data_IF_607101810809
#
_entry.id   IF_607101810809
#
_cell.length_a   1.000
_cell.length_b   1.000
_cell.length_c   1.000
_cell.angle_alpha   90.00
_cell.angle_beta   90.00
_cell.angle_gamma   90.00
#
_symmetry.space_group_name_H-M   'P 1'
#
loop_
_entity.id
_entity.type
_entity.pdbx_description
1 polymer ?
#
# COMPACT_ATOMS: atom_id res chain seq x y z
N UNK A 1 -4.19 68.67 -86.17
CA UNK A 1 -2.46 67.87 -86.41
C UNK A 1 -1.44 69.03 -85.66
N UNK A 2 -0.96 68.31 -84.87
CA UNK A 2 0.38 69.45 -84.03
C UNK A 2 0.57 69.19 -82.56
N UNK A 3 1.72 68.55 -82.30
CA UNK A 3 1.04 68.90 -80.82
C UNK A 3 1.66 69.92 -80.34
N UNK A 4 2.12 70.43 -78.73
CA UNK A 4 2.31 69.44 -77.61
C UNK A 4 1.86 70.16 -76.41
N UNK A 5 1.72 69.91 -74.98
CA UNK A 5 2.87 70.18 -73.88
C UNK A 5 2.08 69.59 -72.66
N UNK A 6 2.66 68.02 -71.87
CA UNK A 6 4.01 68.24 -70.77
C UNK A 6 3.31 68.62 -69.41
N UNK A 7 3.33 67.92 -68.43
CA UNK A 7 3.99 68.08 -67.24
C UNK A 7 4.48 66.75 -66.54
N UNK A 8 5.21 66.62 -65.29
CA UNK A 8 6.67 65.48 -65.38
C UNK A 8 5.79 65.13 -63.53
N UNK A 9 6.87 64.17 -63.12
CA UNK A 9 7.13 63.68 -62.02
C UNK A 9 6.62 62.53 -62.06
N UNK A 10 7.51 61.62 -60.83
CA UNK A 10 8.45 61.47 -60.07
C UNK A 10 9.06 60.46 -59.76
N UNK A 11 10.61 60.37 -59.45
CA UNK A 11 11.22 59.49 -59.07
C UNK A 11 11.44 58.85 -57.77
N UNK A 12 10.85 57.66 -58.04
CA UNK A 12 11.39 56.82 -56.67
C UNK A 12 12.68 56.21 -56.43
N UNK A 13 13.34 56.60 -55.06
CA UNK A 13 14.22 55.78 -54.41
C UNK A 13 14.17 53.97 -54.50
N UNK A 14 15.16 53.18 -54.32
CA UNK A 14 15.15 51.81 -53.87
C UNK A 14 15.48 51.38 -52.49
N UNK A 15 14.22 51.35 -51.95
CA UNK A 15 14.43 50.66 -50.12
C UNK A 15 15.51 49.39 -50.03
N UNK A 16 16.38 49.58 -49.74
CA UNK A 16 17.54 48.35 -49.40
C UNK A 16 17.20 47.73 -47.90
N UNK A 17 16.74 46.66 -48.14
CA UNK A 17 16.47 46.08 -46.59
C UNK A 17 17.85 44.85 -45.73
N UNK A 18 18.09 45.22 -44.89
CA UNK A 18 19.25 44.61 -43.88
C UNK A 18 19.43 43.66 -43.92
N UNK A 19 20.48 42.68 -44.20
CA UNK A 19 20.97 41.41 -44.77
C UNK A 19 21.25 40.77 -42.76
N UNK A 20 20.25 39.99 -42.20
CA UNK A 20 20.91 39.60 -40.86
C UNK A 20 21.63 38.24 -40.62
N UNK A 21 22.71 38.15 -40.17
CA UNK A 21 23.82 36.79 -40.00
C UNK A 21 23.43 36.31 -39.11
N UNK A 22 23.45 35.01 -39.15
CA UNK A 22 23.16 33.90 -37.82
C UNK A 22 24.48 32.97 -37.67
N UNK A 23 25.75 33.30 -37.20
CA UNK A 23 26.56 32.55 -36.44
C UNK A 23 27.00 32.69 -35.07
N UNK A 24 26.61 31.94 -34.33
CA UNK A 24 27.17 30.73 -33.42
C UNK A 24 27.00 30.61 -32.41
N UNK A 25 26.09 29.13 -31.95
CA UNK A 25 26.03 28.85 -30.93
C UNK A 25 25.13 27.00 -30.92
N UNK A 26 26.67 26.89 -31.32
CA UNK A 26 27.12 24.96 -31.78
C UNK A 26 27.21 24.45 -30.75
N UNK A 27 28.12 25.20 -29.68
CA UNK A 27 29.22 24.46 -28.64
C UNK A 27 28.52 24.26 -27.46
N UNK A 28 27.83 24.42 -27.22
CA UNK A 28 26.99 24.71 -25.92
C UNK A 28 26.14 23.79 -24.97
N UNK A 29 25.37 22.92 -26.00
CA UNK A 29 24.64 21.92 -26.55
C UNK A 29 24.68 20.04 -25.87
N UNK A 30 26.07 20.49 -25.88
CA UNK A 30 26.71 18.75 -25.66
C UNK A 30 26.60 18.56 -24.21
N UNK A 31 26.56 19.91 -23.31
CA UNK A 31 27.26 19.35 -21.48
C UNK A 31 25.72 19.50 -20.83
N UNK A 32 24.78 19.55 -21.89
CA UNK A 32 23.18 19.50 -20.90
C UNK A 32 22.48 18.19 -21.23
N UNK A 33 23.16 17.41 -22.58
CA UNK A 33 22.54 15.82 -22.50
C UNK A 33 23.03 15.02 -21.52
N UNK A 34 23.82 15.06 -20.47
CA UNK A 34 24.84 14.15 -19.82
C UNK A 34 24.05 14.15 -18.71
N UNK A 35 23.90 15.24 -17.90
CA UNK A 35 22.64 15.37 -16.61
C UNK A 35 21.49 15.26 -16.46
N UNK A 36 20.41 15.41 -17.73
CA UNK A 36 19.46 15.01 -18.17
C UNK A 36 18.94 13.53 -17.81
N UNK A 37 19.85 12.97 -18.43
CA UNK A 37 19.79 11.40 -18.28
C UNK A 37 20.30 10.81 -16.84
N UNK A 38 21.05 11.24 -16.10
CA UNK A 38 20.96 10.34 -14.88
C UNK A 38 19.67 10.90 -13.85
N UNK A 39 19.14 12.03 -13.97
CA UNK A 39 18.42 12.23 -13.04
C UNK A 39 17.03 11.17 -13.05
N UNK A 40 16.52 10.57 -14.17
CA UNK A 40 15.55 9.98 -14.68
C UNK A 40 15.51 8.47 -14.34
N UNK A 41 16.48 8.13 -12.72
CA UNK A 41 16.76 6.84 -12.73
C UNK A 41 16.06 6.16 -11.28
N UNK A 42 15.79 6.77 -10.34
CA UNK A 42 15.21 7.35 -9.01
C UNK A 42 13.59 6.71 -9.08
N UNK A 43 12.79 5.82 -9.83
CA UNK A 43 11.54 6.02 -9.42
C UNK A 43 11.24 4.25 -9.40
N UNK A 44 12.23 3.56 -8.72
CA UNK A 44 11.83 1.90 -8.35
C UNK A 44 10.45 2.05 -7.39
N UNK A 45 9.19 1.44 -7.56
CA UNK A 45 8.35 1.45 -6.44
C UNK A 45 8.91 0.30 -6.09
N UNK A 46 9.04 0.33 -4.80
CA UNK A 46 9.21 -0.98 -3.84
C UNK A 46 7.75 -1.61 -3.90
N UNK A 47 7.55 -2.29 -4.32
CA UNK A 47 6.13 -2.75 -4.19
C UNK A 47 6.49 -4.27 -2.80
N UNK A 48 5.82 -4.54 -1.61
CA UNK A 48 6.35 -5.73 -1.12
C UNK A 48 6.04 -6.89 -1.82
N UNK A 49 7.36 -8.04 -1.17
CA UNK A 49 7.02 -9.50 -1.81
C UNK A 49 5.94 -10.41 -2.07
N UNK A 50 4.90 -10.21 -0.98
CA UNK A 50 4.11 -10.92 -0.75
C UNK A 50 2.89 -10.28 -2.13
N UNK A 51 2.80 -8.93 -2.72
CA UNK A 51 1.75 -8.61 -3.13
C UNK A 51 2.63 -8.67 -4.72
N UNK A 52 3.96 -9.02 -4.86
CA UNK A 52 4.04 -9.28 -6.37
C UNK A 52 4.36 -11.06 -6.61
N UNK A 53 3.68 -11.96 -5.47
CA UNK A 53 3.33 -13.25 -5.78
C UNK A 53 1.87 -13.62 -6.51
N UNK A 54 1.93 -14.45 -7.24
CA UNK A 54 0.57 -15.14 -8.74
C UNK A 54 -0.23 -15.99 -8.44
N UNK A 55 -1.47 -15.91 -8.08
CA UNK A 55 -2.04 -17.18 -8.15
C UNK A 55 -1.14 -18.45 -9.11
N UNK A 56 -2.31 -19.43 -8.54
CA UNK A 56 -1.17 -20.71 -9.29
C UNK A 56 0.29 -21.13 -8.87
N UNK A 57 0.94 -20.08 -8.15
CA UNK A 57 2.32 -20.63 -7.38
C UNK A 57 2.52 -21.63 -6.53
N UNK A 58 3.43 -22.37 -6.41
CA UNK A 58 3.68 -23.71 -5.88
C UNK A 58 3.83 -23.32 -4.29
N UNK A 59 3.73 -24.15 -3.12
CA UNK A 59 3.83 -23.77 -1.81
C UNK A 59 5.55 -23.45 -1.43
N UNK A 60 6.12 -23.76 -2.57
CA UNK A 60 7.60 -24.55 -2.15
C UNK A 60 8.31 -22.44 -2.91
N UNK A 61 7.47 -22.14 -3.96
CA UNK A 61 7.49 -20.80 -4.49
C UNK A 61 7.57 -19.82 -3.65
N UNK A 62 6.37 -19.86 -2.55
CA UNK A 62 5.46 -19.08 -2.19
C UNK A 62 7.03 -18.52 -1.01
N UNK A 63 7.16 -20.07 -0.40
CA UNK A 63 8.67 -19.87 0.31
C UNK A 63 9.73 -19.82 0.54
N UNK A 64 10.20 -20.07 -0.98
CA UNK A 64 11.18 -19.37 -1.04
C UNK A 64 11.25 -17.70 -0.99
N UNK A 65 9.98 -17.30 -1.34
CA UNK A 65 10.11 -15.78 -1.32
C UNK A 65 9.73 -14.87 -0.17
N UNK A 66 8.81 -15.96 0.47
CA UNK A 66 8.39 -15.20 1.66
C UNK A 66 9.49 -16.00 3.14
N UNK A 67 9.92 -17.17 2.75
CA UNK A 67 10.57 -17.75 3.53
C UNK A 67 9.63 -18.70 4.19
N UNK A 68 9.47 -19.69 5.45
CA UNK A 68 9.03 -20.38 6.37
C UNK A 68 7.95 -19.81 6.95
N UNK A 69 6.37 -20.35 6.64
CA UNK A 69 5.08 -19.29 7.43
C UNK A 69 5.48 -19.67 8.43
N UNK A 70 5.41 -18.88 9.75
CA UNK A 70 5.33 -18.60 11.26
C UNK A 70 4.00 -19.64 11.70
N UNK A 71 2.51 -19.38 11.38
CA UNK A 71 1.61 -19.72 11.34
C UNK A 71 1.00 -20.57 10.67
N UNK A 72 0.52 -22.02 10.18
CA UNK A 72 -0.42 -21.89 9.30
C UNK A 72 -1.82 -22.95 10.27
N UNK A 73 -2.74 -22.13 9.22
CA UNK A 73 -4.63 -23.09 9.72
C UNK A 73 -5.25 -23.51 8.48
N UNK A 74 -5.98 -24.47 8.91
CA UNK A 74 -7.49 -24.36 7.49
C UNK A 74 -8.20 -23.25 7.62
N UNK A 75 -8.76 -23.10 6.57
CA UNK A 75 -9.47 -21.53 6.80
C UNK A 75 -10.69 -22.56 6.29
N UNK A 76 -11.31 -22.86 4.99
CA UNK A 76 -12.24 -23.70 4.63
C UNK A 76 -12.01 -24.82 4.36
N UNK A 77 -12.82 -25.76 4.18
CA UNK A 77 -12.60 -26.91 3.83
C UNK A 77 -11.78 -26.71 2.26
N UNK A 78 -10.94 -27.34 2.11
CA UNK A 78 -9.68 -27.45 1.36
C UNK A 78 -8.26 -26.13 1.07
N UNK A 79 -8.97 -25.10 1.87
CA UNK A 79 -8.24 -24.20 1.79
C UNK A 79 -7.16 -24.12 3.22
N UNK A 80 -6.09 -24.09 3.20
CA UNK A 80 -5.00 -23.95 3.94
C UNK A 80 -4.25 -22.13 4.09
N UNK A 81 -4.30 -21.93 4.94
CA UNK A 81 -3.84 -20.38 5.26
C UNK A 81 -2.77 -19.95 6.08
N UNK A 82 -1.62 -19.67 4.77
CA UNK A 82 -0.58 -18.90 6.22
C UNK A 82 -0.50 -18.07 6.59
N UNK A 83 0.29 -17.71 7.49
CA UNK A 83 0.05 -16.45 8.19
C UNK A 83 1.62 -15.88 8.49
N UNK A 84 1.67 -14.47 8.56
CA UNK A 84 3.15 -14.39 8.25
C UNK A 84 3.39 -12.69 9.09
N UNK A 85 2.79 -13.08 10.44
CA UNK A 85 2.58 -11.62 11.40
C UNK A 85 4.06 -10.99 12.03
N UNK A 86 3.50 -9.45 11.64
CA UNK A 86 4.76 -8.54 11.76
C UNK A 86 5.37 -8.53 13.69
N UNK A 87 5.43 -9.68 13.94
CA UNK A 87 5.81 -9.55 15.47
C UNK A 87 7.53 -8.85 15.74
N UNK A 88 7.21 -8.12 17.04
CA UNK A 88 6.41 -8.02 18.34
C UNK A 88 5.44 -7.37 18.43
N UNK A 89 5.05 -5.97 17.58
CA UNK A 89 4.17 -5.14 17.70
C UNK A 89 2.58 -5.63 17.00
N UNK A 90 3.05 -6.22 15.55
CA UNK A 90 1.70 -7.42 14.93
C UNK A 90 1.29 -6.21 14.28
N UNK A 91 1.60 -5.41 14.12
CA UNK A 91 0.59 -4.07 13.05
C UNK A 91 0.25 -4.52 11.92
N UNK A 92 0.74 -6.03 11.15
CA UNK A 92 0.28 -6.06 10.11
C UNK A 92 0.70 -7.76 10.00
N UNK A 93 -0.72 -8.81 9.46
CA UNK A 93 -0.06 -10.21 8.87
C UNK A 93 -0.96 -10.46 7.79
N UNK A 94 0.41 -10.88 7.25
CA UNK A 94 0.09 -11.53 5.83
C UNK A 94 -0.60 -12.81 5.81
N UNK A 95 -1.16 -12.78 4.98
CA UNK A 95 -2.05 -14.22 4.72
C UNK A 95 -1.53 -15.03 2.99
N UNK A 96 -1.33 -15.85 2.75
CA UNK A 96 -1.40 -16.42 1.51
C UNK A 96 -2.13 -17.73 1.77
N UNK A 97 -2.95 -17.93 0.67
CA UNK A 97 -4.38 -19.01 1.10
C UNK A 97 -3.96 -19.75 -0.40
N UNK A 98 -3.80 -20.73 -0.03
CA UNK A 98 -3.75 -22.29 -0.74
C UNK A 98 -4.85 -23.25 -0.79
N UNK A 99 -5.08 -23.67 -1.99
CA UNK A 99 -6.28 -24.82 -2.18
C UNK A 99 -5.25 -26.46 -2.13
N UNK A 100 -6.36 -27.05 -1.91
CA UNK A 100 -6.45 -28.43 -1.85
C UNK A 100 -4.78 -29.56 -2.73
N UNK A 101 -4.58 -28.51 -3.52
CA UNK A 101 -3.49 -29.02 -4.57
C UNK A 101 -2.20 -28.08 -3.69
N UNK A 102 -2.29 -27.44 -2.62
CA UNK A 102 -1.22 -26.33 -2.58
C UNK A 102 -0.71 -25.43 -3.73
N UNK A 103 -1.89 -24.71 -4.32
CA UNK A 103 -1.60 -23.97 -5.23
C UNK A 103 -1.87 -22.45 -4.65
N UNK A 104 -1.34 -21.22 -4.96
CA UNK A 104 -1.66 -20.28 -3.91
C UNK A 104 -3.10 -19.56 -5.12
N UNK A 105 -3.81 -19.41 -4.11
CA UNK A 105 -5.11 -18.63 -4.16
C UNK A 105 -4.82 -17.30 -4.58
N UNK A 106 -4.22 -16.40 -3.18
CA UNK A 106 -4.15 -15.04 -3.53
C UNK A 106 -3.48 -14.98 -1.79
N UNK A 107 -2.91 -13.59 -1.93
CA UNK A 107 -2.68 -12.48 -0.73
C UNK A 107 -3.13 -11.91 -0.34
N UNK A 108 -2.93 -11.91 1.24
CA UNK A 108 -4.54 -10.27 1.85
C UNK A 108 -3.16 -9.60 3.14
N UNK A 109 -3.39 -8.60 3.15
CA UNK A 109 -3.25 -8.00 5.01
C UNK A 109 -4.66 -8.05 5.35
N UNK A 110 -4.33 -9.06 6.68
CA UNK A 110 -5.56 -9.29 7.09
C UNK A 110 -5.72 -9.10 8.50
N UNK A 111 -4.72 -7.73 9.09
CA UNK A 111 -5.28 -6.98 10.31
C UNK A 111 -5.72 -5.42 9.30
N UNK A 112 -6.71 -5.69 8.93
CA UNK A 112 -7.66 -4.33 8.38
C UNK A 112 -8.85 -4.24 8.19
N UNK A 113 -9.47 -2.85 8.50
CA UNK A 113 -11.19 -2.94 8.65
C UNK A 113 -11.95 -3.47 8.35
N UNK A 114 -11.82 -4.16 6.76
CA UNK A 114 -12.25 -4.98 5.83
C UNK A 114 -11.96 -6.04 6.29
N UNK A 115 -11.07 -6.63 6.85
CA UNK A 115 -11.01 -8.20 6.97
C UNK A 115 -11.53 -8.34 8.37
N UNK A 116 -11.53 -7.58 9.35
CA UNK A 116 -12.70 -7.63 10.78
C UNK A 116 -13.51 -7.60 10.27
N UNK A 117 -14.15 -6.38 9.75
CA UNK A 117 -15.78 -6.45 9.48
C UNK A 117 -16.52 -7.60 8.07
N UNK A 118 -15.47 -8.99 8.04
CA UNK A 118 -15.78 -10.70 8.13
C UNK A 118 -16.31 -11.25 9.38
N UNK A 119 -15.61 -10.84 10.58
CA UNK A 119 -16.30 -11.80 11.76
C UNK A 119 -17.54 -11.43 12.29
N UNK A 120 -18.51 -12.33 12.48
CA UNK A 120 -19.70 -12.96 12.58
C UNK A 120 -19.65 -12.99 14.49
N UNK A 121 -20.23 -11.85 14.51
CA UNK A 121 -20.72 -11.69 16.29
C UNK A 121 -21.76 -13.15 16.57
N UNK A 122 -21.81 -13.83 17.32
CA UNK A 122 -22.66 -14.93 17.85
C UNK A 122 -22.20 -16.53 17.08
N UNK A 123 -21.27 -16.30 16.11
CA UNK A 123 -20.93 -17.86 15.37
C UNK A 123 -19.41 -17.63 15.60
N UNK A 124 -18.65 -16.92 14.92
CA UNK A 124 -17.50 -16.97 15.29
C UNK A 124 -17.14 -17.67 16.59
N UNK A 125 -15.88 -18.49 16.42
CA UNK A 125 -15.22 -18.82 17.86
C UNK A 125 -13.86 -18.43 18.11
N UNK A 126 -12.99 -18.29 19.15
CA UNK A 126 -11.30 -18.32 18.87
C UNK A 126 -10.85 -18.61 17.85
N UNK A 127 -11.27 -19.75 17.59
CA UNK A 127 -10.35 -20.69 16.79
C UNK A 127 -10.67 -20.12 14.75
N UNK A 128 -11.68 -19.11 14.83
CA UNK A 128 -11.81 -19.12 13.73
C UNK A 128 -11.39 -17.65 13.86
N UNK A 129 -11.47 -16.54 14.82
CA UNK A 129 -10.70 -15.70 14.87
C UNK A 129 -8.82 -15.88 14.61
N UNK A 130 -8.60 -16.78 15.26
CA UNK A 130 -7.20 -17.98 15.40
C UNK A 130 -6.83 -17.48 13.53
N UNK A 131 -7.27 -18.30 13.12
CA UNK A 131 -7.45 -18.98 11.81
C UNK A 131 -7.75 -18.11 10.67
N UNK A 132 -8.03 -17.01 10.61
CA UNK A 132 -8.34 -15.91 10.09
C UNK A 132 -6.98 -14.85 10.26
N UNK A 133 -6.81 -14.43 11.61
CA UNK A 133 -6.16 -13.60 12.07
C UNK A 133 -4.72 -13.62 12.46
N UNK A 134 -4.35 -14.82 13.46
CA UNK A 134 -3.41 -15.28 13.26
C UNK A 134 -3.49 -15.28 15.15
N UNK A 135 -1.92 -15.56 15.81
CA UNK A 135 -2.18 -15.15 17.21
C UNK A 135 -2.21 -13.66 17.62
N UNK A 136 -3.15 -13.18 18.31
CA UNK A 136 -3.08 -11.80 18.84
C UNK A 136 -1.69 -11.14 19.68
N UNK A 137 -1.45 -9.98 19.91
CA UNK A 137 -0.28 -9.31 19.86
C UNK A 137 -0.45 -9.42 21.72
N UNK A 138 -1.61 -9.21 22.30
CA UNK A 138 -2.16 -9.18 23.41
C UNK A 138 -3.44 -10.03 23.71
N UNK A 139 -3.28 -10.55 24.86
CA UNK A 139 -4.02 -11.27 25.67
C UNK A 139 -4.84 -10.96 27.18
N UNK A 140 -6.10 -10.42 27.54
CA UNK A 140 -6.42 -10.06 28.58
C UNK A 140 -7.75 -10.95 28.65
N UNK A 141 -8.05 -10.42 29.97
CA UNK A 141 -9.28 -11.29 30.83
C UNK A 141 -9.71 -10.41 31.39
N UNK A 142 -11.48 -10.53 31.69
CA UNK A 142 -12.21 -9.55 32.24
C UNK A 142 -13.45 -10.69 33.22
N UNK A 143 -12.73 -10.88 34.20
CA UNK A 143 -13.62 -12.02 35.15
C UNK A 143 -14.77 -11.54 35.31
N UNK A 144 -15.19 -10.36 35.61
CA UNK A 144 -16.65 -9.76 36.13
C UNK A 144 -17.49 -9.31 34.66
N UNK A 145 -16.72 -9.52 34.17
CA UNK A 145 -17.74 -9.60 32.53
C UNK A 145 -17.57 -11.14 32.02
N UNK A 146 -17.07 -12.18 32.68
CA UNK A 146 -16.88 -13.61 31.66
C UNK A 146 -16.24 -13.34 30.79
N UNK A 147 -15.11 -12.30 30.51
CA UNK A 147 -14.92 -12.15 28.77
C UNK A 147 -13.47 -12.37 28.97
N UNK A 148 -12.95 -13.40 28.02
CA UNK A 148 -11.70 -12.83 27.17
C UNK A 148 -11.28 -12.22 26.10
N UNK A 149 -10.31 -11.73 25.93
CA UNK A 149 -10.05 -10.38 25.14
C UNK A 149 -8.70 -10.70 24.36
N UNK A 150 -9.10 -11.06 23.18
CA UNK A 150 -7.79 -10.65 22.15
C UNK A 150 -7.72 -9.66 21.35
N UNK A 151 -6.24 -9.63 21.11
CA UNK A 151 -6.50 -7.92 20.55
C UNK A 151 -5.05 -7.90 19.68
N UNK A 152 -5.42 -6.95 18.26
CA UNK A 152 -4.74 -7.13 17.49
C UNK A 152 -4.76 -5.72 17.39
N UNK A 153 -2.99 -4.95 16.87
CA UNK A 153 -2.81 -3.75 16.71
C UNK A 153 -3.35 -3.48 14.93
N UNK A 154 -3.45 -2.56 14.36
CA UNK A 154 -3.60 -2.33 12.79
C UNK A 154 -3.65 -0.96 12.57
N UNK A 155 -3.44 -0.68 11.75
CA UNK A 155 -3.64 0.56 11.17
C UNK A 155 -4.96 1.03 10.22
N UNK A 156 -5.95 1.83 11.16
CA UNK A 156 -7.28 1.68 10.75
C UNK A 156 -7.19 2.65 9.24
N UNK A 157 -7.74 2.28 8.91
CA UNK A 157 -8.38 2.93 7.19
C UNK A 157 -6.58 3.78 6.74
N UNK A 158 -5.85 3.19 7.16
CA UNK A 158 -4.37 3.18 6.44
C UNK A 158 -3.98 4.33 7.03
N UNK A 159 -4.82 4.96 8.34
CA UNK A 159 -4.24 6.32 8.75
C UNK A 159 -4.39 6.09 10.28
N UNK A 160 -5.24 5.69 10.93
CA UNK A 160 -5.10 5.53 12.81
C UNK A 160 -4.66 4.44 13.41
N UNK A 161 -3.72 4.75 14.00
CA UNK A 161 -3.08 3.33 15.04
C UNK A 161 -4.07 3.09 15.85
N UNK A 162 -4.48 1.92 15.91
CA UNK A 162 -5.57 1.22 16.47
C UNK A 162 -5.56 -0.15 16.87
N UNK A 163 -6.47 -0.66 17.94
CA UNK A 163 -6.79 -2.05 18.35
C UNK A 163 -8.02 -2.15 18.14
N UNK A 164 -7.86 -3.62 17.51
CA UNK A 164 -9.03 -4.35 17.14
C UNK A 164 -9.11 -5.32 18.19
N UNK A 165 -10.07 -5.58 19.43
CA UNK A 165 -10.46 -5.86 20.57
C UNK A 165 -11.53 -7.12 20.20
N UNK A 166 -11.15 -8.05 20.40
CA UNK A 166 -12.42 -9.37 20.13
C UNK A 166 -12.71 -9.89 20.87
N UNK A 167 -13.81 -9.82 22.28
CA UNK A 167 -14.69 -9.94 23.26
C UNK A 167 -15.01 -11.40 23.01
N UNK A 168 -14.73 -12.43 23.82
CA UNK A 168 -14.95 -13.83 23.94
C UNK A 168 -16.09 -14.55 25.06
N UNK A 169 -17.35 -15.25 25.18
CA UNK A 169 -17.45 -15.96 26.22
C UNK A 169 -16.72 -16.75 26.93
N UNK A 170 -16.87 -17.68 27.76
CA UNK A 170 -16.26 -18.52 28.63
C UNK A 170 -16.26 -19.91 27.37
N UNK A 171 -17.14 -20.05 26.57
CA UNK A 171 -16.98 -21.26 25.77
C UNK A 171 -16.20 -21.00 24.33
N UNK A 172 -15.76 -19.58 24.31
CA UNK A 172 -14.81 -19.01 23.06
C UNK A 172 -15.55 -18.46 21.81
N UNK A 173 -16.81 -18.24 21.96
CA UNK A 173 -17.83 -17.45 21.02
C UNK A 173 -17.60 -16.32 21.04
N UNK A 174 -17.50 -15.67 19.75
CA UNK A 174 -17.25 -14.21 19.56
C UNK A 174 -18.16 -13.11 19.58
N UNK A 175 -18.43 -12.57 21.23
CA UNK A 175 -19.63 -11.45 21.27
C UNK A 175 -19.65 -10.17 21.25
N UNK A 176 -18.79 -9.57 21.13
CA UNK A 176 -18.19 -7.99 20.80
C UNK A 176 -17.22 -7.68 20.11
N UNK A 177 -17.02 -6.73 19.32
CA UNK A 177 -15.94 -6.42 18.98
C UNK A 177 -15.63 -4.91 18.85
N UNK A 178 -14.55 -4.33 18.96
CA UNK A 178 -14.51 -3.09 19.94
C UNK A 178 -13.11 -2.14 19.58
N UNK A 179 -12.79 -1.41 18.27
CA UNK A 179 -11.87 -0.57 18.32
C UNK A 179 -11.73 0.04 19.18
N UNK A 180 -10.62 0.72 19.94
CA UNK A 180 -10.10 1.65 20.50
C UNK A 180 -8.33 2.08 20.24
N UNK A 181 -7.65 3.00 20.20
CA UNK A 181 -6.51 4.21 19.53
C UNK A 181 -5.63 2.82 20.60
N UNK A 182 -3.93 3.18 19.77
CA UNK A 182 -3.57 2.74 20.33
C UNK A 182 -2.53 3.26 20.99
N UNK A 183 -2.54 2.69 22.67
CA UNK A 183 -1.80 3.81 23.45
C UNK A 183 -0.47 3.73 23.25
N UNK A 184 0.33 2.83 22.61
CA UNK A 184 2.06 2.74 21.74
C UNK A 184 2.23 4.11 21.06
N UNK A 185 0.88 5.08 20.00
CA UNK A 185 1.09 5.88 19.30
C UNK A 185 -0.27 7.20 19.81
N UNK A 186 -0.33 6.94 21.21
CA UNK A 186 -0.94 8.16 21.66
C UNK A 186 0.41 8.64 22.19
N UNK A 187 0.33 10.25 21.73
CA UNK A 187 1.07 11.31 22.13
C UNK A 187 0.72 11.60 23.45
N UNK A 188 1.85 11.25 24.89
CA UNK A 188 1.41 11.31 25.91
C UNK A 188 1.63 13.33 26.11
N UNK A 189 0.45 13.86 25.82
CA UNK A 189 0.45 15.33 26.55
C UNK A 189 0.83 15.30 27.93
N UNK A 190 1.32 15.07 28.81
CA UNK A 190 1.39 15.25 29.67
C UNK A 190 1.39 17.28 30.64
N UNK A 191 0.08 17.93 30.33
CA UNK A 191 -0.09 18.85 30.39
C UNK A 191 -1.53 18.78 31.27
N UNK A 192 -1.53 18.16 32.17
CA UNK A 192 -2.31 17.69 33.69
C UNK A 192 -1.48 17.72 35.28
N UNK A 193 -0.86 18.33 35.14
CA UNK A 193 -0.83 18.82 36.93
C UNK A 193 0.17 19.64 37.05
#
# INVERSE_FOLDING_TARGET
MTHPLRAPADVAEPRTLPRRSHTTAITTAMRWLTAGALAASLTACITPTWQQLTPNMSQADVQARLGKPPEVYPLTPGVTRWLYPTKPFGEETIAADFDAQGRLLGTAQVLSTEEFNKALVDKWTKTDVLHHYGEPVETSAFPRMHRDVWTYRYKQDGAWFSMMNFYFDPDGVLRTMQVSPDPLHERRDNTLF
#
